data_IF_355849714082
#
_entry.id   IF_355849714082
#
_cell.length_a   1.000
_cell.length_b   1.000
_cell.length_c   1.000
_cell.angle_alpha   90.00
_cell.angle_beta   90.00
_cell.angle_gamma   90.00
#
_symmetry.space_group_name_H-M   'P 1'
#
loop_
_entity.id
_entity.type
_entity.pdbx_description
1 polymer ?
#
# COMPACT_ATOMS: atom_id res chain seq x y z
N UNK A 1 28.40 15.93 -12.39
CA UNK A 1 27.61 15.79 -11.77
C UNK A 1 28.11 16.05 -10.34
N UNK A 2 27.36 17.16 -9.65
CA UNK A 2 27.75 17.05 -8.14
C UNK A 2 26.83 16.26 -7.40
N UNK A 3 26.57 15.57 -6.67
CA UNK A 3 25.48 14.62 -6.01
C UNK A 3 25.62 14.75 -4.86
N UNK A 4 24.42 15.24 -4.08
CA UNK A 4 24.71 15.18 -2.05
C UNK A 4 23.46 14.77 -2.08
N UNK A 5 23.22 13.82 -0.75
CA UNK A 5 22.48 13.05 0.00
C UNK A 5 22.21 14.35 1.56
N UNK A 6 21.12 14.23 1.71
CA UNK A 6 20.44 15.26 2.72
C UNK A 6 21.59 16.45 3.38
N UNK A 7 22.29 16.67 1.79
CA UNK A 7 23.48 18.20 2.67
C UNK A 7 24.82 17.45 2.16
N UNK A 8 25.04 16.38 2.63
CA UNK A 8 26.32 15.62 2.31
C UNK A 8 26.42 15.27 0.95
N UNK A 9 27.37 15.85 0.50
CA UNK A 9 28.47 15.42 -0.92
C UNK A 9 28.62 14.02 -0.89
N UNK A 10 28.44 13.26 -2.02
CA UNK A 10 28.45 11.57 -1.60
C UNK A 10 29.29 11.63 -3.10
N UNK A 11 30.65 11.29 -3.09
CA UNK A 11 31.78 10.86 -4.42
C UNK A 11 31.66 9.54 -4.74
N UNK A 12 32.15 9.31 -6.41
CA UNK A 12 31.55 8.28 -6.58
C UNK A 12 32.86 8.01 -7.47
N UNK A 13 33.13 6.74 -7.71
CA UNK A 13 34.78 6.12 -8.37
C UNK A 13 34.51 6.43 -9.52
N UNK A 14 33.53 6.98 -10.06
CA UNK A 14 33.99 7.74 -11.30
C UNK A 14 33.61 9.26 -11.66
N UNK A 15 34.63 9.53 -12.70
CA UNK A 15 34.20 11.36 -12.43
C UNK A 15 32.90 11.91 -13.34
N UNK A 16 32.03 11.06 -14.10
CA UNK A 16 31.05 10.93 -14.29
C UNK A 16 30.23 10.10 -14.21
N UNK A 17 29.67 9.81 -12.86
CA UNK A 17 28.79 8.42 -12.73
C UNK A 17 27.23 8.64 -13.80
N UNK A 18 27.08 7.59 -14.26
CA UNK A 18 25.51 7.54 -14.74
C UNK A 18 24.56 7.85 -14.02
N UNK A 19 23.06 8.31 -14.49
CA UNK A 19 21.94 8.92 -13.40
C UNK A 19 21.18 7.33 -12.79
N UNK A 20 21.61 6.29 -13.77
CA UNK A 20 21.01 4.95 -13.04
C UNK A 20 22.13 4.73 -12.01
N UNK A 21 23.03 4.53 -12.18
CA UNK A 21 24.22 4.29 -11.07
C UNK A 21 24.14 5.47 -9.94
N UNK A 22 23.98 6.67 -10.23
CA UNK A 22 23.53 7.70 -9.22
C UNK A 22 22.46 6.94 -8.81
N UNK A 23 21.57 7.09 -8.82
CA UNK A 23 20.18 6.43 -8.43
C UNK A 23 19.76 5.33 -8.15
N UNK A 24 20.58 4.48 -7.89
CA UNK A 24 21.05 3.08 -7.49
C UNK A 24 21.93 3.12 -6.27
N UNK A 25 23.06 3.64 -6.17
CA UNK A 25 23.94 3.53 -5.13
C UNK A 25 23.10 4.55 -4.26
N UNK A 26 22.37 5.73 -4.50
CA UNK A 26 21.22 6.21 -3.49
C UNK A 26 20.56 5.86 -2.77
N UNK A 27 19.49 4.85 -3.52
CA UNK A 27 18.99 3.52 -3.18
C UNK A 27 19.42 2.73 -2.03
N UNK A 28 20.40 2.34 -2.39
CA UNK A 28 21.52 1.23 -1.55
C UNK A 28 21.83 1.49 -0.62
N UNK A 29 22.40 3.20 -0.24
CA UNK A 29 22.60 4.15 0.81
C UNK A 29 21.79 4.04 1.78
N UNK A 30 20.23 4.47 1.32
CA UNK A 30 19.36 4.73 1.84
C UNK A 30 18.46 3.84 2.16
N UNK A 31 18.69 2.67 1.29
CA UNK A 31 18.06 1.33 2.12
C UNK A 31 18.59 0.30 3.34
N UNK A 32 20.02 0.82 3.04
CA UNK A 32 21.11 0.36 4.44
C UNK A 32 20.62 1.31 5.68
N UNK A 33 20.39 2.21 5.77
CA UNK A 33 19.71 3.21 6.57
C UNK A 33 18.37 3.01 7.10
N UNK A 34 17.36 1.85 6.37
CA UNK A 34 15.80 2.10 6.74
C UNK A 34 15.42 4.00 5.93
N UNK A 35 15.87 4.17 5.23
CA UNK A 35 15.72 5.05 4.64
C UNK A 35 14.81 5.43 3.40
N UNK A 36 14.17 6.26 2.37
CA UNK A 36 13.03 6.01 1.39
C UNK A 36 13.96 7.64 0.63
N UNK A 37 14.19 7.89 -0.50
CA UNK A 37 14.26 9.30 -1.22
C UNK A 37 12.85 9.59 -0.97
N UNK A 38 12.86 10.88 -0.54
CA UNK A 38 11.63 11.55 -0.28
C UNK A 38 11.34 12.59 -1.71
N UNK A 39 12.69 12.72 -1.95
CA UNK A 39 12.44 14.11 -3.26
C UNK A 39 13.77 13.98 -3.87
N UNK A 40 13.80 14.57 -5.40
CA UNK A 40 15.22 14.38 -5.91
C UNK A 40 15.08 16.39 -6.75
N UNK A 41 16.00 16.91 -6.43
CA UNK A 41 16.26 18.04 -7.04
C UNK A 41 17.58 18.53 -8.05
N UNK A 42 17.37 18.98 -8.89
CA UNK A 42 18.33 18.84 -9.96
C UNK A 42 18.70 20.30 -10.37
N UNK A 43 19.84 21.32 -10.40
CA UNK A 43 20.22 22.35 -10.23
C UNK A 43 18.61 23.40 -9.77
N UNK A 44 17.97 23.14 -8.74
CA UNK A 44 16.65 23.80 -8.24
C UNK A 44 15.50 23.42 -8.16
N UNK A 45 15.46 22.41 -9.64
CA UNK A 45 14.45 22.07 -10.19
C UNK A 45 14.06 20.60 -8.90
N UNK A 46 12.84 20.49 -8.79
CA UNK A 46 12.39 19.42 -8.21
C UNK A 46 11.49 18.35 -9.43
N UNK A 47 11.96 17.19 -9.14
CA UNK A 47 12.17 16.49 -10.31
C UNK A 47 11.71 14.95 -10.10
N UNK A 48 10.80 14.14 -10.63
CA UNK A 48 10.14 12.25 -10.15
C UNK A 48 11.42 11.69 -10.48
N UNK A 49 12.03 10.80 -10.29
CA UNK A 49 12.57 9.21 -10.50
C UNK A 49 12.42 9.31 -11.95
N UNK A 50 11.52 9.40 -12.88
CA UNK A 50 11.91 9.42 -14.18
C UNK A 50 12.29 10.72 -14.87
N UNK A 51 12.13 11.96 -14.42
CA UNK A 51 12.44 12.66 -14.89
C UNK A 51 14.09 13.39 -14.89
N UNK A 52 14.47 12.28 -13.45
CA UNK A 52 15.61 12.69 -13.14
C UNK A 52 16.77 11.67 -14.16
N UNK A 53 16.07 10.62 -14.95
CA UNK A 53 16.56 9.67 -15.08
C UNK A 53 16.54 9.86 -16.92
N UNK A 54 15.64 10.80 -17.34
CA UNK A 54 15.50 10.96 -19.02
C UNK A 54 16.32 12.52 -19.09
N UNK A 55 17.16 13.15 -17.61
CA UNK A 55 17.63 14.33 -17.63
C UNK A 55 18.69 14.30 -18.81
N UNK A 56 19.20 15.24 -19.92
CA UNK A 56 20.51 14.71 -20.40
C UNK A 56 21.58 15.97 -19.95
N UNK A 57 21.22 16.56 -19.04
CA UNK A 57 22.42 17.45 -18.34
C UNK A 57 22.14 17.74 -16.62
N UNK A 58 22.42 18.65 -16.33
CA UNK A 58 22.37 18.89 -14.64
C UNK A 58 23.59 19.33 -14.00
N UNK A 59 24.03 20.36 -13.18
CA UNK A 59 25.13 20.68 -12.36
C UNK A 59 25.77 19.88 -11.49
N UNK A 60 23.92 20.02 -10.72
CA UNK A 60 24.31 19.56 -9.40
C UNK A 60 22.88 18.69 -9.03
N UNK A 61 22.57 17.34 -8.15
CA UNK A 61 21.33 17.06 -7.79
C UNK A 61 21.37 16.77 -6.64
N UNK A 62 20.38 17.12 -5.71
CA UNK A 62 20.05 16.84 -4.28
C UNK A 62 19.11 15.81 -4.37
N UNK A 63 19.18 14.91 -3.47
CA UNK A 63 18.43 13.87 -2.54
C UNK A 63 17.90 14.24 -1.09
N UNK A 64 16.80 14.45 -1.21
CA UNK A 64 16.07 14.29 0.25
C UNK A 64 15.90 13.36 0.79
N UNK A 65 15.90 12.42 1.94
CA UNK A 65 15.82 11.72 2.49
C UNK A 65 14.51 11.45 3.36
N UNK A 66 13.95 10.32 3.46
CA UNK A 66 12.87 10.48 4.96
C UNK A 66 13.26 8.57 5.74
N UNK A 67 12.64 8.52 6.83
CA UNK A 67 12.74 7.25 7.40
C UNK A 67 11.67 6.19 6.87
N UNK A 68 11.56 5.29 6.00
CA UNK A 68 11.08 4.38 5.56
C UNK A 68 9.39 3.59 6.58
N UNK A 69 9.89 4.14 7.87
CA UNK A 69 8.88 3.87 8.68
C UNK A 69 7.89 4.85 8.82
N UNK A 70 7.86 6.46 8.74
CA UNK A 70 7.32 7.24 8.75
C UNK A 70 6.15 7.31 7.53
N UNK A 71 6.86 7.22 6.58
CA UNK A 71 6.05 6.80 5.20
C UNK A 71 5.26 5.19 5.22
N UNK A 72 5.58 4.14 6.06
CA UNK A 72 4.60 3.23 6.52
C UNK A 72 3.92 4.46 6.81
N UNK A 73 3.98 4.39 8.32
CA UNK A 73 2.79 5.10 9.37
C UNK A 73 1.79 5.84 8.93
N UNK A 74 1.93 7.03 7.34
CA UNK A 74 1.22 7.28 6.86
C UNK A 74 0.22 6.73 5.76
N UNK A 75 0.99 5.69 5.56
CA UNK A 75 0.16 4.63 4.26
C UNK A 75 -0.47 3.74 4.83
N UNK A 76 -0.57 3.44 5.92
CA UNK A 76 -1.06 2.89 7.23
C UNK A 76 -1.90 3.48 7.78
N UNK A 77 -1.99 4.86 7.94
CA UNK A 77 -3.36 5.27 8.26
C UNK A 77 -4.51 6.00 7.20
N UNK A 78 -3.88 6.01 6.01
CA UNK A 78 -4.55 6.23 4.61
C UNK A 78 -5.14 4.79 4.43
N UNK A 79 -4.91 3.49 4.32
CA UNK A 79 -5.36 2.31 4.70
C UNK A 79 -6.00 1.75 5.49
N UNK A 80 -5.98 2.63 6.69
CA UNK A 80 -7.37 2.56 7.21
C UNK A 80 -8.53 3.62 7.26
N UNK A 81 -8.45 4.94 6.66
CA UNK A 81 -9.33 5.55 6.25
C UNK A 81 -10.14 4.73 5.18
N UNK A 82 -9.26 4.26 3.91
CA UNK A 82 -9.67 3.32 2.84
C UNK A 82 -11.00 2.31 3.41
N UNK A 83 -10.07 1.12 4.02
CA UNK A 83 -10.68 0.40 4.63
C UNK A 83 -11.81 0.55 5.22
N UNK A 84 -12.05 1.45 6.14
CA UNK A 84 -13.76 2.06 6.50
C UNK A 84 -14.47 2.42 5.40
N UNK A 85 -14.72 3.30 3.88
CA UNK A 85 -14.85 3.50 2.98
C UNK A 85 -15.46 2.28 2.24
N UNK A 86 -14.37 1.48 2.02
CA UNK A 86 -14.06 -0.14 1.61
C UNK A 86 -15.76 -0.50 2.51
N UNK A 87 -15.45 -0.66 3.24
CA UNK A 87 -16.46 -1.41 3.95
C UNK A 87 -17.76 -1.31 3.64
N UNK A 88 -18.08 0.27 4.26
CA UNK A 88 -19.52 0.85 3.85
C UNK A 88 -19.60 1.16 2.36
N UNK A 89 -18.81 0.71 1.08
CA UNK A 89 -18.98 0.25 0.13
C UNK A 89 -19.35 -1.02 -0.55
N UNK A 90 -19.23 -1.94 0.24
CA UNK A 90 -19.57 -3.49 0.49
C UNK A 90 -20.65 -3.66 0.71
N UNK A 91 -21.15 -2.77 2.15
CA UNK A 91 -22.43 -2.67 2.66
C UNK A 91 -23.35 -2.15 1.60
N UNK A 92 -23.28 -1.33 0.93
CA UNK A 92 -24.20 -0.74 -0.54
C UNK A 92 -24.41 -1.24 -1.39
N UNK A 93 -23.10 -1.82 -1.89
CA UNK A 93 -23.37 -3.30 -2.99
C UNK A 93 -24.36 -4.19 -2.37
N UNK A 94 -24.33 -4.68 -1.12
CA UNK A 94 -25.42 -5.88 -0.85
C UNK A 94 -26.88 -5.10 -0.89
N UNK A 95 -26.81 -3.88 -0.63
CA UNK A 95 -28.40 -3.34 -0.75
C UNK A 95 -29.06 -3.29 -1.65
N UNK A 96 -27.78 -3.32 -2.75
CA UNK A 96 -28.52 -2.60 -4.05
C UNK A 96 -28.93 -3.91 -4.90
N UNK A 97 -28.29 -5.43 -4.51
CA UNK A 97 -28.51 -6.58 -4.85
C UNK A 97 -29.60 -7.08 -4.24
N UNK A 98 -30.41 -6.25 -2.78
CA UNK A 98 -31.34 -6.95 -2.02
C UNK A 98 -32.31 -6.42 -2.27
N UNK A 99 -32.12 -4.91 -3.80
CA UNK A 99 -33.17 -4.23 -3.97
C UNK A 99 -33.63 -4.34 -5.20
N UNK A 100 -33.18 -5.86 -5.78
CA UNK A 100 -33.12 -5.75 -7.11
C UNK A 100 -32.48 -4.82 -8.21
N UNK A 101 -31.84 -4.19 -7.75
CA UNK A 101 -30.82 -2.95 -8.61
C UNK A 101 -29.21 -3.80 -8.74
N UNK A 102 -29.56 -4.68 -9.52
CA UNK A 102 -28.75 -5.52 -9.70
C UNK A 102 -26.82 -4.95 -10.36
N UNK A 103 -27.43 -4.19 -11.53
CA UNK A 103 -26.32 -3.30 -12.59
C UNK A 103 -25.49 -2.53 -11.55
N UNK A 104 -26.18 -1.48 -10.74
CA UNK A 104 -25.80 -0.76 -9.09
C UNK A 104 -24.67 -1.70 -8.19
N UNK A 105 -25.49 -2.53 -7.85
CA UNK A 105 -24.86 -3.56 -7.09
C UNK A 105 -23.44 -4.24 -7.62
N UNK A 106 -23.68 -4.82 -8.72
CA UNK A 106 -22.11 -5.77 -9.16
C UNK A 106 -21.20 -4.09 -9.95
N UNK A 107 -21.95 -3.03 -10.56
CA UNK A 107 -20.83 -1.99 -10.32
C UNK A 107 -19.83 -1.26 -9.04
N UNK A 108 -20.70 -1.87 -7.68
CA UNK A 108 -19.49 -0.88 -6.56
C UNK A 108 -18.88 -2.81 -5.95
N UNK A 109 -19.91 -3.80 -6.71
CA UNK A 109 -18.71 -5.23 -6.33
C UNK A 109 -17.13 -5.16 -6.56
N UNK A 110 -17.35 -4.64 -8.28
CA UNK A 110 -15.72 -4.74 -8.91
C UNK A 110 -15.33 -3.85 -8.49
N UNK A 111 -15.68 -2.54 -8.37
CA UNK A 111 -14.82 -1.57 -7.25
C UNK A 111 -14.19 -2.32 -5.88
N UNK A 112 -15.10 -2.88 -5.15
CA UNK A 112 -14.81 -3.53 -3.92
C UNK A 112 -13.84 -4.71 -4.45
N UNK A 113 -13.85 -5.26 -5.09
CA UNK A 113 -12.58 -6.35 -5.47
C UNK A 113 -11.33 -5.83 -5.38
N UNK A 114 -11.22 -4.84 -6.70
CA UNK A 114 -10.40 -4.08 -6.40
C UNK A 114 -9.48 -3.37 -5.16
N UNK A 115 -10.50 -2.65 -4.54
CA UNK A 115 -9.94 -1.99 -2.80
C UNK A 115 -9.57 -3.22 -1.97
N UNK A 116 -10.52 -4.37 -2.05
CA UNK A 116 -9.56 -5.51 -0.93
C UNK A 116 -8.18 -6.15 -1.54
N UNK A 117 -8.14 -6.16 -3.01
CA UNK A 117 -6.86 -6.47 -3.50
C UNK A 117 -5.79 -5.43 -2.69
N UNK A 118 -5.82 -3.87 -2.79
CA UNK A 118 -5.18 -3.21 -2.16
C UNK A 118 -4.91 -2.86 -1.32
N UNK A 119 -6.32 -3.44 -0.24
CA UNK A 119 -5.77 -3.37 1.23
C UNK A 119 -5.11 -4.42 1.83
N UNK A 120 -5.20 -5.70 1.43
CA UNK A 120 -4.41 -6.62 1.31
C UNK A 120 -3.08 -6.49 0.79
N UNK A 121 -2.76 -5.36 -0.32
CA UNK A 121 -0.96 -5.66 -0.50
C UNK A 121 -0.78 -4.12 0.25
N UNK A 122 -0.84 -3.51 0.68
CA UNK A 122 -0.58 -2.76 1.71
C UNK A 122 -0.50 -3.55 3.43
N UNK A 123 -1.31 -4.48 3.51
CA UNK A 123 -0.54 -5.05 5.05
C UNK A 123 0.42 -5.71 4.20
N UNK A 124 0.48 -6.69 3.35
CA UNK A 124 1.41 -7.40 3.25
C UNK A 124 2.73 -6.49 2.75
N UNK A 125 2.78 -5.72 2.08
CA UNK A 125 4.06 -4.69 2.16
C UNK A 125 4.56 -3.96 3.27
N UNK A 126 3.47 -3.41 4.12
CA UNK A 126 4.00 -3.12 5.86
C UNK A 126 4.60 -4.52 6.25
N UNK A 127 4.12 -5.98 6.62
CA UNK A 127 4.79 -6.71 7.22
C UNK A 127 6.00 -6.83 6.23
N UNK A 128 6.52 -6.73 5.02
CA UNK A 128 7.86 -7.23 4.71
C UNK A 128 8.28 -5.59 5.03
N UNK A 129 8.26 -4.96 5.19
CA UNK A 129 8.88 -3.32 5.22
C UNK A 129 9.28 -3.53 7.17
N UNK A 130 8.48 -4.20 7.92
CA UNK A 130 8.70 -3.85 9.84
C UNK A 130 9.17 -5.10 9.94
N UNK A 131 9.50 -6.40 9.11
CA UNK A 131 10.17 -7.51 9.26
C UNK A 131 9.21 -8.58 9.96
N UNK A 132 7.74 -8.54 9.86
CA UNK A 132 6.65 -9.12 10.83
C UNK A 132 5.90 -9.95 10.27
N UNK A 133 6.09 -11.16 10.80
CA UNK A 133 5.15 -12.30 10.22
C UNK A 133 3.15 -12.23 10.40
N UNK A 134 2.52 -12.70 10.17
CA UNK A 134 1.24 -12.79 10.31
C UNK A 134 0.90 -13.15 11.76
N UNK A 135 1.75 -13.85 12.33
CA UNK A 135 1.51 -14.61 13.98
C UNK A 135 1.79 -13.29 14.78
N UNK A 136 2.98 -12.26 14.30
CA UNK A 136 3.13 -11.19 15.14
C UNK A 136 2.29 -9.99 15.35
N UNK A 137 1.13 -10.02 14.17
CA UNK A 137 -0.10 -8.44 14.32
C UNK A 137 -1.13 -8.94 14.44
N UNK A 138 -1.58 -7.90 15.63
CA UNK A 138 -2.73 -7.63 16.22
C UNK A 138 -3.03 -9.39 16.43
N UNK A 139 -2.24 -10.27 17.54
CA UNK A 139 -2.70 -11.27 18.23
C UNK A 139 -2.59 -12.22 17.80
N UNK A 140 -2.00 -12.51 16.22
CA UNK A 140 -1.79 -13.73 15.42
C UNK A 140 -2.84 -13.95 14.52
N UNK A 141 -3.99 -13.49 14.20
CA UNK A 141 -5.27 -14.55 13.81
C UNK A 141 -5.29 -13.33 12.08
N UNK A 142 -4.39 -12.85 11.91
CA UNK A 142 -4.00 -12.37 10.36
C UNK A 142 -4.23 -13.32 9.27
N UNK A 143 -3.73 -13.85 9.16
CA UNK A 143 -3.54 -15.33 8.40
C UNK A 143 -4.53 -15.59 8.23
N UNK A 144 -5.54 -16.51 9.44
CA UNK A 144 -7.06 -16.98 9.43
C UNK A 144 -7.97 -15.95 8.26
N UNK A 145 -7.54 -14.47 8.26
CA UNK A 145 -8.53 -13.72 8.46
C UNK A 145 -8.04 -13.89 6.69
N UNK A 146 -7.25 -13.48 6.41
CA UNK A 146 -6.66 -13.75 5.19
C UNK A 146 -6.96 -14.92 4.23
N UNK A 147 -6.98 -15.79 4.18
CA UNK A 147 -8.05 -17.70 4.05
C UNK A 147 -8.78 -17.42 4.07
N UNK A 148 -9.68 -17.10 5.52
CA UNK A 148 -11.23 -17.09 5.03
C UNK A 148 -11.83 -15.92 4.62
N UNK A 149 -11.30 -14.65 4.30
CA UNK A 149 -11.61 -13.55 3.13
C UNK A 149 -11.81 -14.28 1.71
N UNK A 150 -9.98 -15.24 1.14
CA UNK A 150 -10.09 -15.43 0.34
C UNK A 150 -11.25 -16.68 -0.30
N UNK A 151 -11.91 -17.57 0.69
CA UNK A 151 -12.72 -18.22 0.72
C UNK A 151 -14.23 -17.44 0.20
N UNK A 152 -14.42 -16.55 0.79
CA UNK A 152 -15.76 -16.03 0.81
C UNK A 152 -15.51 -15.20 -0.49
N UNK A 153 -14.76 -14.65 -1.00
CA UNK A 153 -14.41 -13.88 -2.22
C UNK A 153 -14.33 -14.98 -3.95
N UNK A 154 -14.36 -16.31 -3.28
CA UNK A 154 -14.47 -17.26 -4.36
C UNK A 154 -15.94 -18.13 -4.56
N UNK A 155 -16.63 -17.64 -3.24
CA UNK A 155 -18.50 -18.10 -3.00
C UNK A 155 -18.50 -16.52 -3.86
N UNK A 156 -18.07 -15.44 -3.75
CA UNK A 156 -18.53 -13.96 -4.31
C UNK A 156 -18.59 -13.99 -5.90
N UNK A 157 -17.41 -14.72 -6.46
CA UNK A 157 -16.99 -15.03 -8.05
C UNK A 157 -18.23 -16.02 -8.58
N UNK A 158 -18.44 -17.34 -8.07
CA UNK A 158 -19.60 -18.09 -7.80
C UNK A 158 -20.83 -17.37 -8.28
N UNK A 159 -21.48 -16.71 -7.07
CA UNK A 159 -22.43 -15.83 -7.27
C UNK A 159 -22.78 -15.06 -8.23
N UNK A 160 -21.60 -14.50 -8.93
CA UNK A 160 -21.53 -13.54 -10.09
C UNK A 160 -21.97 -14.35 -11.20
N UNK A 161 -20.54 -14.93 -11.24
CA UNK A 161 -21.09 -16.18 -12.72
C UNK A 161 -22.22 -16.93 -13.32
N UNK A 162 -23.12 -17.56 -11.97
CA UNK A 162 -24.27 -17.77 -11.46
C UNK A 162 -25.70 -17.03 -12.12
N UNK A 163 -25.49 -15.93 -12.27
CA UNK A 163 -26.03 -14.74 -12.12
C UNK A 163 -27.33 -14.70 -10.75
N UNK A 164 -26.72 -15.05 -8.90
CA UNK A 164 -27.49 -15.07 -8.19
C UNK A 164 -27.48 -14.23 -7.55
N UNK A 165 -28.03 -12.78 -7.78
CA UNK A 165 -27.87 -11.41 -6.76
C UNK A 165 -27.96 -11.52 -5.30
N UNK A 166 -29.28 -12.39 -4.93
CA UNK A 166 -29.32 -12.14 -3.14
C UNK A 166 -27.69 -12.92 -2.55
N UNK A 167 -27.88 -14.55 -3.30
CA UNK A 167 -26.32 -15.12 -2.52
C UNK A 167 -25.35 -14.15 -2.52
N UNK A 168 -25.16 -13.39 -3.89
CA UNK A 168 -23.80 -13.02 -3.77
C UNK A 168 -24.16 -11.37 -2.61
N UNK A 169 -25.15 -10.94 -2.33
CA UNK A 169 -25.75 -9.83 -1.59
C UNK A 169 -25.47 -10.44 -0.14
N UNK A 170 -26.03 -11.35 -0.12
CA UNK A 170 -25.85 -12.64 1.37
C UNK A 170 -23.98 -12.60 1.57
N UNK A 171 -23.36 -13.03 0.51
CA UNK A 171 -21.80 -12.89 0.52
C UNK A 171 -21.19 -11.80 1.04
N UNK A 172 -21.51 -10.71 0.29
CA UNK A 172 -20.93 -9.69 0.66
C UNK A 172 -21.20 -9.16 2.50
N UNK A 173 -22.20 -9.43 2.97
CA UNK A 173 -22.82 -9.01 4.37
C UNK A 173 -22.37 -10.14 5.34
N UNK A 174 -22.19 -11.17 5.28
CA UNK A 174 -22.06 -12.27 6.40
C UNK A 174 -20.73 -12.65 5.84
N UNK A 175 -19.93 -12.93 5.04
CA UNK A 175 -18.54 -13.09 4.70
C UNK A 175 -17.46 -12.15 4.73
N UNK A 176 -18.37 -11.45 3.79
CA UNK A 176 -16.88 -10.49 3.12
C UNK A 176 -16.40 -8.98 4.23
N UNK A 177 -17.62 -8.49 4.34
CA UNK A 177 -18.17 -7.37 4.94
C UNK A 177 -17.01 -7.52 6.61
N UNK A 178 -17.16 -8.73 7.36
CA UNK A 178 -16.94 -8.16 8.74
C UNK A 178 -15.18 -9.00 8.71
N UNK A 179 -15.06 -9.27 7.41
CA UNK A 179 -13.08 -9.78 7.47
C UNK A 179 -12.86 -8.60 7.18
N UNK A 180 -13.11 -7.82 6.32
CA UNK A 180 -13.04 -6.32 5.83
C UNK A 180 -13.06 -5.44 7.14
N UNK A 181 -14.03 -5.15 7.95
CA UNK A 181 -13.99 -4.39 9.00
C UNK A 181 -12.97 -5.04 10.21
N UNK A 182 -12.49 -6.25 10.35
CA UNK A 182 -11.56 -6.99 11.49
C UNK A 182 -10.02 -6.54 10.29
N UNK A 183 -10.17 -6.33 9.48
CA UNK A 183 -8.61 -6.23 8.96
C UNK A 183 -8.34 -4.37 9.49
N UNK A 184 -9.40 -4.06 9.93
CA UNK A 184 -8.77 -2.52 10.41
C UNK A 184 -8.27 -2.29 11.86
N UNK A 185 -8.08 -3.80 12.76
CA UNK A 185 -7.63 -3.57 13.95
C UNK A 185 -6.09 -4.15 13.76
N UNK A 186 -5.68 -4.92 12.80
CA UNK A 186 -4.62 -5.31 11.85
C UNK A 186 -3.66 -4.85 11.27
N UNK A 187 -4.38 -3.16 10.41
CA UNK A 187 -3.85 -2.44 10.02
C UNK A 187 -3.62 -1.17 11.20
N UNK A 188 -3.96 -1.40 12.06
CA UNK A 188 -3.91 -0.24 13.55
C UNK A 188 -2.98 -0.91 14.28
N UNK A 189 -2.88 -2.71 14.06
CA UNK A 189 -1.82 -2.74 15.05
C UNK A 189 0.16 -2.88 14.17
N UNK A 190 -0.24 -2.92 12.65
CA UNK A 190 0.96 -2.31 11.84
C UNK A 190 1.34 -1.14 12.64
N UNK A 191 0.78 -0.15 12.07
CA UNK A 191 0.71 1.29 12.69
C UNK A 191 1.54 1.45 13.71
N UNK A 192 0.92 0.60 14.72
CA UNK A 192 1.25 0.77 16.37
C UNK A 192 2.65 0.28 16.42
N UNK A 193 2.99 -1.05 15.45
CA UNK A 193 4.71 -1.75 15.61
C UNK A 193 5.82 -0.46 14.60
N UNK A 194 5.13 0.08 13.61
CA UNK A 194 5.65 1.03 13.31
C UNK A 194 6.26 2.19 14.33
N UNK A 195 5.03 2.83 14.72
CA UNK A 195 4.75 3.72 16.05
C UNK A 195 6.16 3.38 17.36
N UNK A 196 5.64 2.32 17.66
CA UNK A 196 6.95 2.29 18.55
C UNK A 196 7.82 1.62 18.75
N UNK A 197 8.43 1.38 17.48
CA UNK A 197 9.81 1.42 17.49
C UNK A 197 10.91 2.81 17.47
N UNK A 198 9.92 3.58 17.38
CA UNK A 198 10.87 5.21 17.22
C UNK A 198 11.10 5.79 18.56
N UNK A 199 11.25 4.98 19.99
CA UNK A 199 11.83 5.22 21.34
C UNK A 199 13.44 4.59 21.65
#
# INVERSE_FOLDING_TARGET
MKIYLDGEEIAFPENSPSKEDVLTSVKETLGKKGMLIRSIEVDGAELDEEAFLALTGGTEARFGSRPVRDFLVETLADASEYQQRLASGLGRAADHLEADRTPEGLELVGKAAEGIGWVLQIIHNSQILLGVDDSEVGGGGLGEVKSALLAELEKASRSVEEGKPLELAYTLRSGILPRIESLGGYISALRNIGDSTVQ
#
